data_IF_425333970768
#
_entry.id   IF_425333970768
#
_cell.length_a   1.000
_cell.length_b   1.000
_cell.length_c   1.000
_cell.angle_alpha   90.00
_cell.angle_beta   90.00
_cell.angle_gamma   90.00
#
_symmetry.space_group_name_H-M   'P 1'
#
loop_
_entity.id
_entity.type
_entity.pdbx_description
1 polymer ?
#
# COMPACT_ATOMS: atom_id res chain seq x y z
N UNK A 1 -0.90 -19.69 0.33
CA UNK A 1 -0.75 -18.00 1.04
C UNK A 1 -1.78 -17.25 0.10
N UNK A 2 -2.62 -16.20 0.46
CA UNK A 2 -3.60 -15.21 0.17
C UNK A 2 -3.26 -14.23 -1.01
N UNK A 3 -2.34 -13.52 -0.68
CA UNK A 3 -0.91 -12.76 -1.86
C UNK A 3 -1.30 -13.29 -3.21
N UNK A 4 -0.82 -15.22 -3.37
CA UNK A 4 -0.69 -15.87 -4.42
C UNK A 4 -2.35 -15.94 -5.48
N UNK A 5 -3.21 -16.21 -4.68
CA UNK A 5 -4.25 -16.21 -4.83
C UNK A 5 -4.97 -14.64 -5.76
N UNK A 6 -4.65 -13.66 -4.85
CA UNK A 6 -4.69 -12.70 -5.24
C UNK A 6 -4.07 -12.00 -6.17
N UNK A 7 -2.90 -12.47 -6.49
CA UNK A 7 -1.93 -11.86 -7.63
C UNK A 7 -2.05 -12.51 -9.22
N UNK A 8 -2.83 -13.60 -9.11
CA UNK A 8 -3.12 -14.18 -10.23
C UNK A 8 -4.55 -13.62 -10.59
N UNK A 9 -5.59 -13.52 -9.62
CA UNK A 9 -6.91 -12.72 -10.11
C UNK A 9 -6.83 -11.38 -10.49
N UNK A 10 -5.56 -10.53 -10.14
CA UNK A 10 -4.92 -8.72 -10.85
C UNK A 10 -4.22 -8.82 -11.33
N UNK A 11 -3.76 -10.45 -12.36
CA UNK A 11 -2.32 -10.27 -13.14
C UNK A 11 -3.07 -9.75 -14.33
N UNK A 12 -2.24 -8.72 -15.08
CA UNK A 12 -2.71 -8.46 -16.41
C UNK A 12 -1.24 -8.29 -16.95
N UNK A 13 -1.14 -7.82 -18.31
CA UNK A 13 0.55 -7.79 -18.89
C UNK A 13 0.62 -6.21 -18.88
N UNK A 14 -0.33 -5.45 -19.16
CA UNK A 14 -0.50 -3.82 -19.20
C UNK A 14 -0.30 -3.55 -18.17
N UNK A 15 -0.22 -4.15 -16.99
CA UNK A 15 -0.23 -2.94 -15.68
C UNK A 15 1.16 -3.78 -15.10
N UNK A 16 1.34 -2.82 -13.99
CA UNK A 16 2.69 -3.48 -13.26
C UNK A 16 2.33 -3.63 -11.74
N UNK A 17 3.10 -4.36 -10.87
CA UNK A 17 3.20 -4.90 -9.48
C UNK A 17 4.08 -4.60 -9.25
N UNK A 18 3.97 -3.86 -7.66
CA UNK A 18 5.26 -4.02 -7.24
C UNK A 18 4.63 -4.68 -5.32
N UNK A 19 5.35 -6.00 -5.17
CA UNK A 19 5.26 -6.67 -4.06
C UNK A 19 5.60 -5.98 -2.94
N UNK A 20 5.51 -6.00 -1.86
CA UNK A 20 6.22 -5.70 -0.66
C UNK A 20 5.58 -6.58 0.49
N UNK A 21 6.86 -7.38 1.29
CA UNK A 21 6.25 -8.57 2.27
C UNK A 21 7.26 -7.26 3.51
N UNK A 22 6.33 -7.03 4.19
CA UNK A 22 6.87 -6.76 5.90
C UNK A 22 7.89 -7.62 6.31
N UNK A 23 8.90 -6.45 6.79
CA UNK A 23 10.46 -7.48 6.66
C UNK A 23 10.04 -7.95 9.00
N UNK A 24 9.33 -7.78 9.15
CA UNK A 24 9.12 -8.47 10.10
C UNK A 24 8.44 -9.97 9.93
N UNK A 25 8.20 -10.30 8.61
CA UNK A 25 7.45 -11.49 8.12
C UNK A 25 8.33 -12.29 8.31
N UNK A 26 7.90 -13.60 8.57
CA UNK A 26 8.80 -14.58 8.27
C UNK A 26 9.80 -15.21 7.37
N UNK A 27 10.93 -15.50 7.53
CA UNK A 27 11.60 -15.71 6.43
C UNK A 27 11.47 -17.06 5.74
N UNK A 28 10.40 -17.51 5.43
CA UNK A 28 9.94 -18.54 4.70
C UNK A 28 8.63 -18.16 3.76
N UNK A 29 7.92 -17.12 4.30
CA UNK A 29 7.12 -16.24 3.33
C UNK A 29 8.29 -15.22 2.44
N UNK A 30 8.88 -14.97 2.76
CA UNK A 30 9.46 -13.83 1.86
C UNK A 30 10.14 -15.00 0.75
N UNK A 31 10.92 -15.83 1.04
CA UNK A 31 11.18 -16.88 0.01
C UNK A 31 9.84 -17.82 -0.25
N UNK A 32 9.05 -17.83 -0.05
CA UNK A 32 7.70 -18.34 -0.83
C UNK A 32 7.58 -17.56 -1.71
N UNK A 33 7.10 -16.18 -1.37
CA UNK A 33 6.92 -15.15 -2.64
C UNK A 33 8.16 -14.85 -3.43
N UNK A 34 9.21 -15.05 -3.16
CA UNK A 34 10.74 -14.92 -4.26
C UNK A 34 10.26 -16.16 -5.47
N UNK A 35 9.94 -17.16 -4.73
CA UNK A 35 9.95 -18.68 -5.86
C UNK A 35 8.40 -18.32 -6.38
N UNK A 36 7.38 -17.46 -5.19
CA UNK A 36 6.39 -17.90 -6.88
C UNK A 36 6.55 -16.72 -7.76
N UNK A 37 6.99 -15.32 -7.81
CA UNK A 37 7.47 -14.89 -8.80
C UNK A 37 8.36 -15.13 -9.55
N UNK A 38 9.39 -15.83 -9.18
CA UNK A 38 10.62 -16.14 -9.86
C UNK A 38 10.38 -17.51 -10.89
N UNK A 39 8.99 -18.25 -10.48
CA UNK A 39 8.58 -19.55 -10.87
C UNK A 39 8.01 -19.47 -12.26
N UNK A 40 6.77 -18.10 -12.31
CA UNK A 40 5.69 -17.88 -12.98
C UNK A 40 6.50 -16.92 -14.57
N UNK A 41 6.40 -18.09 -15.84
CA UNK A 41 6.78 -18.16 -17.25
C UNK A 41 6.24 -16.56 -16.96
N UNK A 42 4.96 -16.04 -16.96
CA UNK A 42 4.44 -15.08 -17.32
C UNK A 42 4.95 -13.71 -16.93
N UNK A 43 5.12 -14.15 -15.66
CA UNK A 43 5.58 -12.91 -14.71
C UNK A 43 7.47 -12.12 -15.58
N UNK A 44 7.66 -13.55 -15.79
CA UNK A 44 9.33 -13.18 -16.23
C UNK A 44 9.18 -12.74 -17.69
N UNK A 45 8.98 -13.15 -18.54
CA UNK A 45 8.07 -12.76 -19.95
C UNK A 45 8.36 -11.26 -20.21
N UNK A 46 7.13 -10.56 -19.20
CA UNK A 46 6.51 -9.94 -19.12
C UNK A 46 7.33 -8.63 -18.95
N UNK A 47 8.02 -9.26 -17.50
CA UNK A 47 8.67 -8.43 -16.70
C UNK A 47 8.15 -7.11 -16.14
N UNK A 48 6.93 -7.32 -15.42
CA UNK A 48 6.23 -6.55 -14.79
C UNK A 48 5.63 -6.41 -13.30
N UNK A 49 6.52 -7.37 -12.77
CA UNK A 49 6.19 -7.90 -11.55
C UNK A 49 7.20 -7.73 -10.32
N UNK A 50 7.42 -6.93 -9.27
CA UNK A 50 9.14 -6.25 -8.86
C UNK A 50 8.30 -6.86 -7.31
N UNK A 51 9.19 -7.54 -6.56
CA UNK A 51 9.08 -7.28 -4.85
C UNK A 51 10.32 -6.66 -4.54
N UNK A 52 10.22 -5.77 -3.49
CA UNK A 52 10.46 -4.61 -2.32
C UNK A 52 11.94 -5.55 -2.22
N UNK A 53 13.03 -5.06 -2.45
CA UNK A 53 14.47 -6.31 -1.73
C UNK A 53 14.14 -5.71 -0.42
N UNK A 54 14.77 -4.81 0.16
CA UNK A 54 14.47 -4.37 1.12
C UNK A 54 13.44 -3.62 1.78
N UNK A 55 12.90 -4.75 2.55
CA UNK A 55 11.34 -4.64 3.09
C UNK A 55 11.26 -3.73 4.18
N UNK A 56 10.44 -2.73 4.26
CA UNK A 56 10.08 -1.84 5.39
C UNK A 56 9.25 -2.61 6.46
N UNK A 57 9.77 -2.41 7.43
CA UNK A 57 8.58 -2.63 8.59
C UNK A 57 6.96 -2.04 8.51
N UNK A 58 6.17 -2.86 9.23
CA UNK A 58 5.00 -2.22 8.50
C UNK A 58 4.26 -2.07 9.93
N UNK A 59 3.93 -1.25 10.50
CA UNK A 59 3.01 -1.23 12.03
C UNK A 59 1.55 -0.91 11.66
N UNK A 60 0.63 -1.51 11.71
CA UNK A 60 -0.91 -1.77 11.35
C UNK A 60 -1.57 -0.30 11.82
N UNK A 61 -2.23 0.31 11.32
CA UNK A 61 -2.34 1.64 11.75
C UNK A 61 -1.47 3.29 12.47
N UNK A 62 -0.41 2.67 11.59
CA UNK A 62 1.18 3.39 12.23
C UNK A 62 1.32 3.97 10.81
N UNK A 63 2.05 5.24 11.29
CA UNK A 63 2.94 6.05 9.95
C UNK A 63 3.35 4.93 9.31
N UNK A 64 4.05 4.01 9.41
CA UNK A 64 4.77 3.12 8.71
C UNK A 64 4.65 2.44 7.08
N UNK A 65 2.90 2.55 8.14
CA UNK A 65 1.98 1.93 6.79
C UNK A 65 2.32 3.06 5.28
N UNK A 66 1.71 4.51 6.09
CA UNK A 66 1.59 5.29 5.17
C UNK A 66 3.33 5.57 4.66
N UNK A 67 4.68 5.51 5.41
CA UNK A 67 6.07 5.39 4.29
C UNK A 67 6.03 4.28 3.34
N UNK A 68 5.47 3.25 3.63
CA UNK A 68 5.64 2.17 3.15
C UNK A 68 4.93 2.30 1.50
N UNK A 69 3.58 3.10 1.52
CA UNK A 69 3.15 3.46 0.46
C UNK A 69 3.86 4.75 -0.12
N UNK A 70 4.51 5.37 0.25
CA UNK A 70 4.92 6.30 -0.58
C UNK A 70 6.62 5.91 -1.00
N UNK A 71 7.18 5.14 -0.34
CA UNK A 71 8.34 4.89 -0.73
C UNK A 71 8.33 3.38 -1.89
N UNK A 72 6.93 2.75 -2.06
CA UNK A 72 6.59 2.23 -2.74
C UNK A 72 5.98 2.92 -4.14
N UNK A 73 5.36 4.00 -4.33
CA UNK A 73 5.17 5.29 -4.83
C UNK A 73 6.59 5.47 -5.45
N UNK A 74 7.60 5.97 -4.92
CA UNK A 74 8.77 6.30 -4.83
C UNK A 74 9.63 5.70 -6.25
N UNK A 75 9.37 4.07 -6.01
CA UNK A 75 9.68 2.81 -6.52
C UNK A 75 9.33 3.27 -7.96
N UNK A 76 7.83 2.96 -7.86
CA UNK A 76 7.05 3.12 -8.94
C UNK A 76 7.58 4.06 -10.11
N UNK A 77 7.43 5.37 -9.68
CA UNK A 77 7.80 6.17 -10.57
C UNK A 77 9.39 6.33 -10.98
N UNK A 78 9.98 5.57 -10.81
CA UNK A 78 11.52 5.39 -11.62
C UNK A 78 11.46 4.47 -12.59
N UNK A 79 10.59 2.97 -12.09
CA UNK A 79 10.89 1.83 -12.86
C UNK A 79 9.81 1.73 -14.06
N UNK A 80 8.87 2.49 -13.79
CA UNK A 80 8.01 2.04 -15.00
C UNK A 80 7.01 3.78 -15.55
N UNK A 81 5.91 3.21 -16.29
CA UNK A 81 5.10 4.40 -16.49
C UNK A 81 3.84 3.74 -16.39
N UNK A 82 3.12 4.23 -15.44
CA UNK A 82 1.58 4.02 -15.01
C UNK A 82 0.78 5.52 -15.03
N UNK A 83 -0.36 5.00 -15.25
CA UNK A 83 -1.02 6.13 -14.67
C UNK A 83 -2.27 6.35 -13.80
N UNK A 84 -2.46 5.30 -12.98
CA UNK A 84 -3.12 5.42 -11.71
C UNK A 84 -2.30 4.77 -10.69
N UNK A 85 -2.25 4.74 -9.56
CA UNK A 85 -1.77 3.98 -8.51
C UNK A 85 -2.91 3.44 -7.79
N UNK A 86 -2.39 1.80 -7.49
CA UNK A 86 -3.71 0.85 -6.30
C UNK A 86 -3.63 0.56 -5.41
N UNK A 87 -3.72 0.84 -4.15
CA UNK A 87 -2.69 -0.06 -3.06
C UNK A 87 -3.95 -1.02 -2.59
N UNK A 88 -3.20 -2.44 -2.25
CA UNK A 88 -4.06 -3.27 -2.18
C UNK A 88 -3.10 -3.90 -1.01
N UNK A 89 -3.86 -4.67 0.38
CA UNK A 89 -3.72 -5.66 0.95
C UNK A 89 -3.81 -7.48 0.34
N UNK A 90 -3.07 -8.43 1.07
CA UNK A 90 -3.34 -9.28 0.61
C UNK A 90 -5.00 -10.01 1.28
N UNK A 91 -5.83 -9.15 2.05
CA UNK A 91 -7.02 -9.61 2.35
C UNK A 91 -8.07 -8.80 1.60
N UNK A 92 -7.76 -8.58 0.39
CA UNK A 92 -8.51 -7.50 -0.81
C UNK A 92 -8.57 -8.37 -1.69
N UNK A 93 -9.81 -8.26 -2.58
CA UNK A 93 -9.86 -9.23 -3.58
C UNK A 93 -10.66 -8.53 -4.83
N UNK A 94 -10.51 -8.47 -5.98
CA UNK A 94 -11.35 -8.04 -7.00
C UNK A 94 -12.60 -8.48 -7.15
N UNK A 95 -13.52 -7.70 -7.59
CA UNK A 95 -15.31 -7.65 -7.81
C UNK A 95 -15.24 -7.83 -9.38
N UNK A 96 -14.73 -7.28 -10.31
CA UNK A 96 -14.79 -6.97 -11.71
C UNK A 96 -13.06 -7.47 -11.97
N UNK A 97 -13.30 -8.44 -13.48
CA UNK A 97 -12.14 -8.39 -14.18
C UNK A 97 -11.34 -7.32 -14.42
N UNK A 98 -9.88 -7.72 -14.49
CA UNK A 98 -9.14 -6.51 -15.25
C UNK A 98 -9.13 -6.08 -16.37
N UNK A 99 -10.13 -6.42 -17.54
CA UNK A 99 -10.44 -5.92 -18.42
C UNK A 99 -11.81 -4.63 -18.33
N UNK A 100 -12.33 -5.66 -17.63
CA UNK A 100 -14.01 -4.57 -17.43
C UNK A 100 -13.18 -3.50 -16.38
N UNK A 101 -12.06 -3.44 -15.79
CA UNK A 101 -11.40 -2.35 -14.81
C UNK A 101 -11.19 -1.44 -15.79
N UNK A 102 -9.92 -1.69 -16.53
CA UNK A 102 -9.12 -1.11 -17.84
C UNK A 102 -10.28 -0.92 -19.17
N UNK A 103 -11.20 -1.51 -19.37
CA UNK A 103 -12.21 -0.65 -20.21
C UNK A 103 -12.91 0.55 -19.60
N UNK A 104 -13.65 0.63 -18.26
CA UNK A 104 -14.27 1.35 -17.31
C UNK A 104 -12.78 2.89 -17.18
N UNK A 105 -11.84 2.70 -16.75
CA UNK A 105 -10.71 3.65 -16.66
C UNK A 105 -10.25 4.14 -18.07
N UNK A 106 -10.47 3.78 -19.02
CA UNK A 106 -10.05 3.74 -20.78
C UNK A 106 -10.72 5.08 -20.90
N UNK A 107 -11.29 5.50 -20.42
CA UNK A 107 -12.51 6.98 -20.90
C UNK A 107 -12.45 7.58 -19.75
N UNK A 108 -11.93 7.63 -18.12
CA UNK A 108 -11.63 8.58 -17.72
C UNK A 108 -10.58 9.51 -18.13
N UNK A 109 -10.56 10.68 -17.36
CA UNK A 109 -8.92 11.34 -17.41
C UNK A 109 -7.97 11.19 -16.90
N UNK A 110 -6.94 10.69 -16.78
CA UNK A 110 -6.06 10.44 -16.57
C UNK A 110 -5.35 11.28 -15.18
N UNK A 111 -5.26 12.50 -14.99
CA UNK A 111 -5.61 13.11 -13.70
C UNK A 111 -6.65 13.19 -12.77
N UNK A 112 -7.40 12.19 -12.56
CA UNK A 112 -8.22 12.12 -11.73
C UNK A 112 -7.99 11.68 -10.41
N UNK A 113 -8.43 11.74 -9.42
CA UNK A 113 -8.31 10.84 -8.06
C UNK A 113 -9.42 10.37 -7.27
N UNK A 114 -9.46 9.04 -7.00
CA UNK A 114 -10.16 8.63 -6.48
C UNK A 114 -9.87 7.92 -5.08
N UNK A 115 -10.39 9.40 -4.14
CA UNK A 115 -10.16 9.16 -2.70
C UNK A 115 -11.53 8.92 -2.10
N UNK A 116 -11.99 8.20 -1.68
CA UNK A 116 -12.58 8.65 -0.39
C UNK A 116 -12.54 9.19 0.29
N UNK A 117 -13.43 10.22 1.01
CA UNK A 117 -13.04 11.11 1.63
C UNK A 117 -14.57 11.65 3.04
N UNK A 118 -14.55 12.75 3.70
CA UNK A 118 -15.77 13.29 4.52
C UNK A 118 -14.66 14.24 5.15
N UNK A 119 -15.52 15.31 4.99
CA UNK A 119 -15.38 16.72 5.85
C UNK A 119 -15.91 16.99 7.22
N UNK A 120 -16.50 16.23 7.70
CA UNK A 120 -17.60 16.01 9.06
C UNK A 120 -16.58 15.15 9.71
N UNK A 121 -15.80 15.54 10.66
CA UNK A 121 -14.60 14.88 11.39
C UNK A 121 -15.93 14.43 12.57
N UNK A 122 -16.47 14.91 13.07
CA UNK A 122 -17.38 14.29 14.22
C UNK A 122 -16.37 13.97 15.36
N UNK A 123 -16.70 12.58 15.41
CA UNK A 123 -15.62 12.04 16.75
C UNK A 123 -14.08 11.66 16.24
N UNK A 124 -14.26 11.56 14.79
CA UNK A 124 -12.42 11.28 14.13
C UNK A 124 -11.68 12.54 14.66
N UNK A 125 -12.26 14.09 15.16
CA UNK A 125 -11.90 14.81 15.82
C UNK A 125 -10.88 14.63 16.86
N UNK A 126 -11.77 14.21 17.70
CA UNK A 126 -11.07 13.60 19.26
C UNK A 126 -9.98 12.31 19.10
N UNK A 127 -10.23 11.44 18.21
CA UNK A 127 -10.10 10.09 17.92
C UNK A 127 -8.81 10.28 16.86
N UNK A 128 -8.27 11.02 15.56
CA UNK A 128 -7.80 10.47 14.52
C UNK A 128 -6.85 12.22 14.57
N UNK A 129 -7.91 13.17 14.61
CA UNK A 129 -7.70 14.28 14.77
C UNK A 129 -6.08 14.92 15.55
N UNK A 130 -6.51 14.95 16.97
CA UNK A 130 -5.95 15.45 18.24
C UNK A 130 -4.44 14.58 18.85
N UNK A 131 -5.27 13.36 18.44
CA UNK A 131 -4.10 12.22 19.18
C UNK A 131 -2.59 12.37 18.76
N UNK A 132 -1.68 12.10 19.42
CA UNK A 132 -0.38 11.77 19.00
C UNK A 132 0.01 10.71 18.79
N UNK A 133 0.79 10.23 18.06
CA UNK A 133 1.12 8.56 17.90
C UNK A 133 2.56 8.45 17.85
N UNK A 134 2.87 7.52 18.24
CA UNK A 134 4.62 7.23 18.28
C UNK A 134 4.45 5.67 17.46
N UNK A 135 5.18 5.74 16.48
CA UNK A 135 5.52 4.08 15.77
C UNK A 135 7.18 3.73 15.68
N UNK A 136 7.78 3.00 16.60
CA UNK A 136 8.72 2.21 16.72
C UNK A 136 9.00 1.91 15.64
N UNK A 137 8.25 1.94 14.31
CA UNK A 137 9.29 1.19 13.42
C UNK A 137 10.02 2.24 12.42
N UNK A 138 9.44 3.14 12.88
CA UNK A 138 10.25 4.10 12.16
C UNK A 138 11.27 4.76 12.60
N UNK A 139 12.01 3.82 13.73
CA UNK A 139 13.35 4.24 14.30
C UNK A 139 14.19 3.07 15.10
N UNK A 140 13.64 1.96 15.08
CA UNK A 140 14.30 0.71 15.33
C UNK A 140 13.59 -0.33 14.87
N UNK A 141 14.50 -1.24 14.66
CA UNK A 141 14.31 -3.04 14.08
C UNK A 141 13.24 -3.78 14.94
N UNK A 142 12.97 -3.46 16.23
CA UNK A 142 12.48 -4.10 17.28
C UNK A 142 10.87 -3.42 16.98
N UNK A 143 10.14 -4.16 16.32
CA UNK A 143 8.81 -4.00 15.99
C UNK A 143 8.00 -3.68 17.44
N UNK A 144 7.34 -2.74 17.69
CA UNK A 144 6.42 -2.92 18.90
C UNK A 144 4.96 -2.62 18.29
N UNK A 145 3.76 -2.70 18.78
CA UNK A 145 2.42 -1.27 18.68
C UNK A 145 2.78 -0.05 18.92
N UNK A 146 2.04 0.50 18.05
CA UNK A 146 2.03 2.37 18.36
C UNK A 146 1.29 2.51 19.73
N UNK A 147 2.21 3.60 19.90
CA UNK A 147 2.33 4.35 21.61
C UNK A 147 1.81 5.30 21.35
N UNK A 148 0.68 5.87 22.00
CA UNK A 148 -0.35 6.75 22.35
C UNK A 148 0.46 7.61 23.07
N UNK A 149 0.50 8.78 22.89
CA UNK A 149 1.21 9.96 24.28
C UNK A 149 -0.05 10.35 24.43
N UNK A 150 -0.12 10.54 26.19
CA UNK A 150 -0.84 10.99 27.01
C UNK A 150 -1.29 12.39 26.39
N UNK A 151 -0.50 13.31 26.45
CA UNK A 151 -0.72 14.99 25.37
C UNK A 151 -1.27 14.70 23.96
N UNK A 152 -2.32 15.63 23.92
CA UNK A 152 -2.92 15.88 22.49
C UNK A 152 -2.44 17.19 21.83
N UNK A 153 -2.21 17.16 20.82
CA UNK A 153 -1.92 18.46 19.98
C UNK A 153 -3.32 19.00 19.44
N UNK A 154 -3.23 20.51 19.17
CA UNK A 154 -4.19 21.24 18.30
C UNK A 154 -4.26 20.70 17.04
N UNK A 155 -5.60 21.25 16.34
CA UNK A 155 -5.49 20.55 15.45
C UNK A 155 -4.82 22.17 14.07
N UNK A 156 -4.16 21.82 13.14
CA UNK A 156 -3.91 22.30 12.06
C UNK A 156 -4.93 23.43 11.46
N UNK A 157 -4.28 24.69 11.77
CA UNK A 157 -5.07 25.45 10.99
C UNK A 157 -4.63 26.27 9.82
N UNK A 158 -3.92 26.03 9.24
CA UNK A 158 -3.35 26.15 7.99
C UNK A 158 -3.62 25.58 6.79
N UNK A 159 -4.48 23.86 6.62
CA UNK A 159 -5.34 23.44 5.68
C UNK A 159 -6.53 22.78 6.09
N UNK A 160 -7.26 22.32 5.83
CA UNK A 160 -8.52 21.55 6.34
C UNK A 160 -8.05 20.14 6.25
N UNK A 161 -8.94 19.34 7.44
CA UNK A 161 -8.43 17.99 7.53
C UNK A 161 -9.58 17.11 7.17
N UNK A 162 -9.36 16.71 5.97
CA UNK A 162 -10.31 15.31 5.72
C UNK A 162 -10.01 13.77 6.71
N UNK A 163 -10.73 13.21 6.46
CA UNK A 163 -10.82 11.81 7.05
C UNK A 163 -12.03 10.76 6.24
#
# INVERSE_FOLDING_TARGET
>A
MKLKRLMLALYHPANYYLIHVDAGAPDEDHKEIARFVANNDVFAEVANVWIVGKGNLVTYRGPTMLANTLHAMAMLLRVAQWDWFINLSASDYPLITQDDLIDAFSSLPKDLNFVQHSSQLGWKMGKRGKPIIIDPGLYSANKSEIWWVIKQRSLPTAFKLYT
#
